data_IF_647921750753
#
_entry.id   IF_647921750753
#
_cell.length_a   1.000
_cell.length_b   1.000
_cell.length_c   1.000
_cell.angle_alpha   90.00
_cell.angle_beta   90.00
_cell.angle_gamma   90.00
#
_symmetry.space_group_name_H-M   'P 1'
#
loop_
_entity.id
_entity.type
_entity.pdbx_description
1 polymer ?
#
# COMPACT_ATOMS: atom_id res chain seq x y z
N UNK A 1 -17.92 -9.49 -2.04
CA UNK A 1 -17.32 -10.94 -1.31
C UNK A 1 -17.59 -10.34 0.21
N UNK A 2 -18.64 -10.93 1.07
CA UNK A 2 -19.94 -10.95 2.17
C UNK A 2 -20.92 -10.10 2.07
N UNK A 3 -21.32 -10.31 3.34
CA UNK A 3 -22.35 -9.43 3.84
C UNK A 3 -21.78 -7.97 3.51
N UNK A 4 -23.10 -7.20 2.90
CA UNK A 4 -22.51 -5.75 3.29
C UNK A 4 -23.81 -4.67 4.04
N UNK A 5 -23.03 -3.47 4.54
CA UNK A 5 -23.37 -3.01 5.28
C UNK A 5 -24.18 -1.30 4.65
N UNK A 6 -25.00 -0.65 4.89
CA UNK A 6 -24.75 0.54 4.46
C UNK A 6 -24.88 1.70 5.71
N UNK A 7 -23.34 2.66 5.95
CA UNK A 7 -23.95 3.80 6.95
C UNK A 7 -23.79 4.68 6.68
N UNK A 8 -24.59 5.99 7.52
CA UNK A 8 -24.81 7.01 7.22
C UNK A 8 -24.44 8.13 7.78
N UNK A 9 -22.58 8.69 7.50
CA UNK A 9 -22.10 9.77 8.56
C UNK A 9 -22.55 11.16 7.53
N UNK A 10 -23.65 11.19 6.48
CA UNK A 10 -23.75 12.40 6.27
C UNK A 10 -25.34 12.44 6.41
N UNK A 11 -25.10 14.48 6.58
CA UNK A 11 -26.83 14.96 6.63
C UNK A 11 -27.55 14.32 5.27
N UNK A 12 -26.79 14.75 3.82
CA UNK A 12 -27.60 14.55 3.05
C UNK A 12 -27.84 12.88 3.18
N UNK A 13 -28.84 12.80 1.85
CA UNK A 13 -29.57 11.63 1.20
C UNK A 13 -28.22 10.79 1.08
N UNK A 14 -27.32 10.06 1.10
CA UNK A 14 -26.24 9.91 1.00
C UNK A 14 -25.69 8.61 2.03
N UNK A 15 -25.87 7.15 1.27
CA UNK A 15 -24.99 6.18 2.07
C UNK A 15 -23.46 6.10 1.89
N UNK A 16 -22.82 5.15 2.77
CA UNK A 16 -21.51 4.56 2.63
C UNK A 16 -22.02 2.88 2.57
N UNK A 17 -21.65 2.45 1.27
CA UNK A 17 -21.89 0.88 1.37
C UNK A 17 -20.78 0.06 1.27
N UNK A 18 -20.17 -0.87 2.49
CA UNK A 18 -19.25 -1.30 2.74
C UNK A 18 -19.41 -2.45 3.26
N UNK A 19 -18.51 -3.46 2.88
CA UNK A 19 -18.25 -5.30 4.28
C UNK A 19 -18.65 -4.94 5.25
N UNK A 20 -19.89 -5.30 5.82
CA UNK A 20 -20.34 -5.73 6.98
C UNK A 20 -18.80 -6.31 7.97
N UNK A 21 -18.10 -7.41 7.42
CA UNK A 21 -16.94 -7.80 8.47
C UNK A 21 -15.92 -7.63 7.83
N UNK A 22 -15.74 -6.24 7.24
CA UNK A 22 -14.35 -5.72 6.86
C UNK A 22 -13.34 -5.88 8.43
N UNK A 23 -13.95 -5.56 9.45
CA UNK A 23 -13.33 -4.84 10.24
C UNK A 23 -12.45 -6.57 10.99
N UNK A 24 -13.58 -7.63 10.75
CA UNK A 24 -12.60 -8.82 11.63
C UNK A 24 -11.93 -9.48 10.76
N UNK A 25 -11.60 -9.16 9.57
CA UNK A 25 -10.58 -9.81 8.58
C UNK A 25 -9.24 -8.52 8.18
N UNK A 26 -8.42 -8.08 9.32
CA UNK A 26 -7.82 -6.95 9.07
C UNK A 26 -6.85 -7.50 7.86
N UNK A 27 -6.07 -8.19 7.61
CA UNK A 27 -5.28 -9.05 6.92
C UNK A 27 -5.71 -8.79 5.37
N UNK A 28 -6.93 -9.10 5.43
CA UNK A 28 -8.12 -9.34 3.82
C UNK A 28 -8.47 -7.70 3.56
N UNK A 29 -8.71 -6.70 4.48
CA UNK A 29 -9.55 -6.23 4.53
C UNK A 29 -8.67 -4.26 4.93
N UNK A 30 -7.69 -4.00 4.21
CA UNK A 30 -7.16 -2.71 5.11
C UNK A 30 -8.03 -1.51 5.40
N UNK A 31 -7.77 -1.03 6.42
CA UNK A 31 -8.62 0.78 6.37
C UNK A 31 -8.40 1.31 5.19
N UNK A 32 -9.25 2.02 4.74
CA UNK A 32 -9.40 2.92 3.43
C UNK A 32 -9.50 4.53 3.95
N UNK A 33 -10.68 4.40 4.79
CA UNK A 33 -11.43 6.06 5.15
C UNK A 33 -11.84 6.01 6.29
N UNK A 34 -11.32 7.27 6.65
CA UNK A 34 -11.78 7.48 8.07
C UNK A 34 -13.12 8.40 8.35
N UNK A 35 -13.86 7.88 9.51
CA UNK A 35 -15.49 8.54 9.18
C UNK A 35 -15.25 9.73 10.22
N UNK A 36 -15.23 10.72 10.35
CA UNK A 36 -14.79 11.50 11.47
C UNK A 36 -16.14 13.19 11.61
N UNK A 37 -16.13 13.22 12.94
CA UNK A 37 -17.46 14.04 13.56
C UNK A 37 -17.22 15.26 13.18
N UNK A 38 -18.14 16.23 13.24
CA UNK A 38 -18.16 17.73 12.85
C UNK A 38 -16.85 18.46 13.48
N UNK A 39 -15.87 17.87 14.27
CA UNK A 39 -14.97 18.32 15.33
C UNK A 39 -13.76 17.58 14.69
N UNK A 40 -14.34 17.02 13.24
CA UNK A 40 -12.80 16.38 12.64
C UNK A 40 -12.22 15.43 13.80
N UNK A 41 -12.62 14.81 14.83
CA UNK A 41 -12.60 13.71 14.98
C UNK A 41 -12.72 12.11 14.74
N UNK A 42 -11.84 11.17 14.69
CA UNK A 42 -12.36 10.10 14.38
C UNK A 42 -13.26 9.02 15.15
N UNK A 43 -14.33 8.59 14.13
CA UNK A 43 -14.93 7.82 15.43
C UNK A 43 -15.27 6.62 14.65
N UNK A 44 -15.41 6.67 13.22
CA UNK A 44 -15.11 4.99 12.57
C UNK A 44 -14.38 4.98 11.16
N UNK A 45 -13.84 3.73 11.01
CA UNK A 45 -13.18 3.39 9.84
C UNK A 45 -13.64 2.40 8.86
N UNK A 46 -13.76 2.68 7.70
CA UNK A 46 -14.36 2.14 6.30
C UNK A 46 -12.70 0.87 6.38
N UNK A 47 -13.33 -0.32 6.08
CA UNK A 47 -11.76 -1.21 5.77
C UNK A 47 -12.07 -1.57 4.61
N UNK A 48 -11.97 -2.15 3.26
CA UNK A 48 -11.25 -2.36 2.18
C UNK A 48 -12.46 -1.20 1.18
N UNK A 49 -12.90 -1.66 0.49
CA UNK A 49 -13.79 -1.03 -0.95
C UNK A 49 -14.98 -0.52 -0.56
N UNK A 50 -15.64 0.67 -0.86
CA UNK A 50 -16.52 0.98 -0.20
C UNK A 50 -17.37 1.80 -1.61
N UNK A 51 -19.05 2.12 -1.80
CA UNK A 51 -19.28 3.11 -2.49
C UNK A 51 -20.14 3.96 -2.35
N UNK A 52 -20.07 4.61 -2.35
CA UNK A 52 -20.94 5.61 -2.27
C UNK A 52 -21.94 5.62 -3.14
N UNK A 53 -23.83 5.82 -2.32
CA UNK A 53 -25.03 5.72 -2.93
C UNK A 53 -26.05 6.91 -2.63
N UNK A 54 -26.83 7.48 -3.57
CA UNK A 54 -27.37 8.18 -3.04
C UNK A 54 -28.82 7.48 -2.65
N UNK A 55 -29.53 8.06 -1.74
CA UNK A 55 -30.86 7.15 -1.02
C UNK A 55 -31.85 7.84 -1.25
N UNK A 56 -32.91 7.31 -1.94
CA UNK A 56 -34.13 7.58 -2.46
C UNK A 56 -35.35 6.95 -1.01
N UNK A 57 -36.50 7.01 -0.80
CA UNK A 57 -37.42 6.52 -0.39
C UNK A 57 -37.57 5.04 0.23
N UNK A 58 -37.28 3.87 -1.39
CA UNK A 58 -37.28 2.95 -0.66
C UNK A 58 -35.92 1.67 -1.44
N UNK A 59 -34.87 2.72 -1.90
CA UNK A 59 -34.05 1.89 -2.25
C UNK A 59 -32.68 2.97 -3.11
N UNK A 60 -31.57 2.57 -3.01
CA UNK A 60 -30.50 3.24 -3.50
C UNK A 60 -30.44 3.90 -4.77
N UNK A 61 -29.84 4.86 -5.20
CA UNK A 61 -30.17 5.79 -5.96
C UNK A 61 -28.65 6.32 -6.84
N UNK A 62 -28.68 6.26 -7.92
CA UNK A 62 -27.46 7.41 -8.07
C UNK A 62 -27.47 8.77 -7.84
N UNK A 63 -26.20 9.10 -7.41
CA UNK A 63 -25.68 10.32 -7.35
C UNK A 63 -25.77 11.56 -8.11
N UNK A 64 -26.66 12.42 -7.90
CA UNK A 64 -25.94 13.72 -8.69
C UNK A 64 -25.08 14.33 -9.07
N UNK A 65 -24.47 14.91 -9.86
CA UNK A 65 -23.56 15.85 -10.27
C UNK A 65 -22.68 16.32 -9.28
N UNK A 66 -23.25 17.26 -8.62
CA UNK A 66 -22.57 18.52 -7.26
C UNK A 66 -22.49 17.17 -5.99
N UNK A 67 -23.02 15.89 -5.58
CA UNK A 67 -22.92 14.85 -5.01
C UNK A 67 -21.43 14.33 -5.23
N UNK A 68 -21.50 13.77 -6.73
CA UNK A 68 -20.29 13.43 -7.25
C UNK A 68 -19.67 13.99 -7.17
N UNK A 69 -18.95 15.44 -7.29
CA UNK A 69 -18.23 16.61 -6.96
C UNK A 69 -17.65 16.38 -5.85
N UNK A 70 -19.11 16.49 -4.83
CA UNK A 70 -18.65 16.62 -3.64
C UNK A 70 -17.70 15.67 -2.85
N UNK A 71 -18.17 14.16 -3.13
CA UNK A 71 -17.52 13.11 -2.66
C UNK A 71 -16.31 12.09 -3.22
N UNK A 72 -16.19 12.97 -4.75
CA UNK A 72 -15.59 12.82 -5.40
C UNK A 72 -14.03 13.49 -4.77
N UNK A 73 -14.30 14.71 -4.09
CA UNK A 73 -12.78 15.67 -3.73
C UNK A 73 -12.85 15.19 -2.36
N UNK A 74 -13.61 14.35 -1.51
CA UNK A 74 -14.21 14.42 -0.44
C UNK A 74 -12.63 12.59 -0.08
N UNK A 75 -13.01 11.82 -0.85
CA UNK A 75 -12.39 10.89 -0.69
C UNK A 75 -11.14 10.66 -2.20
N UNK A 76 -10.83 10.84 -2.81
CA UNK A 76 -9.56 11.43 -3.80
C UNK A 76 -8.52 10.95 -3.21
N UNK A 77 -8.32 11.88 -2.18
CA UNK A 77 -7.06 11.34 -1.36
C UNK A 77 -7.04 9.98 -0.54
N UNK A 78 -5.73 9.54 -0.40
CA UNK A 78 -6.24 8.36 0.61
C UNK A 78 -5.76 9.01 1.81
N UNK A 79 -6.13 7.98 2.68
CA UNK A 79 -5.92 8.57 4.46
C UNK A 79 -4.88 6.93 4.79
N UNK A 80 -3.64 7.62 5.71
CA UNK A 80 -2.63 6.69 6.59
C UNK A 80 -3.54 6.94 7.79
N UNK A 81 -3.60 5.96 8.26
CA UNK A 81 -3.89 5.68 10.16
C UNK A 81 -2.63 5.55 10.78
N UNK A 82 -2.81 6.12 11.95
CA UNK A 82 -1.63 6.48 12.97
C UNK A 82 -1.87 6.35 14.85
N UNK A 83 -1.43 5.80 15.11
CA UNK A 83 -1.69 5.63 16.61
C UNK A 83 -1.03 6.64 17.44
N UNK A 84 -1.34 7.21 17.52
CA UNK A 84 -0.92 8.66 18.57
C UNK A 84 -1.70 8.78 20.15
N UNK A 85 -0.58 8.73 21.01
CA UNK A 85 -1.51 8.54 22.20
C UNK A 85 -2.55 7.81 22.79
N UNK A 86 -2.16 6.26 22.10
CA UNK A 86 -3.73 5.12 22.75
C UNK A 86 -4.62 5.80 21.99
N UNK A 87 -5.02 6.89 21.22
CA UNK A 87 -6.00 7.47 19.89
C UNK A 87 -5.58 6.68 18.25
N UNK A 88 -6.33 6.19 17.49
CA UNK A 88 -6.00 6.28 15.89
C UNK A 88 -6.61 7.52 15.37
N UNK A 89 -5.85 7.93 15.00
CA UNK A 89 -5.82 9.01 14.20
C UNK A 89 -5.84 8.35 12.05
N UNK A 90 -6.72 9.73 11.49
CA UNK A 90 -6.58 9.18 10.30
C UNK A 90 -6.05 10.95 9.50
N UNK A 91 -4.49 11.25 8.68
CA UNK A 91 -4.90 12.13 7.87
C UNK A 91 -4.41 11.72 6.61
N UNK A 92 -5.18 12.67 5.97
CA UNK A 92 -4.91 12.50 4.54
C UNK A 92 -3.83 12.48 3.71
N UNK A 93 -3.44 11.69 2.84
CA UNK A 93 -2.26 12.07 2.31
C UNK A 93 -2.04 12.75 1.16
N UNK A 94 -1.17 13.39 0.33
CA UNK A 94 -0.93 14.31 -0.32
C UNK A 94 0.02 13.94 -1.50
N UNK A 95 0.52 12.68 -1.03
CA UNK A 95 1.92 11.85 -1.79
C UNK A 95 0.79 10.93 -2.37
N UNK A 96 1.49 10.73 -3.49
CA UNK A 96 0.79 9.53 -4.50
C UNK A 96 0.93 8.27 -3.93
N UNK A 97 0.03 7.43 -3.63
CA UNK A 97 0.17 5.90 -3.41
C UNK A 97 0.76 5.42 -4.31
N UNK A 98 1.28 4.34 -3.79
CA UNK A 98 2.18 3.51 -4.89
C UNK A 98 2.30 2.19 -4.12
N UNK A 99 1.82 0.91 -4.32
CA UNK A 99 2.50 -0.03 -3.92
C UNK A 99 3.76 -0.74 -4.37
N UNK A 100 3.85 -1.71 -3.14
CA UNK A 100 5.64 -2.23 -3.21
C UNK A 100 5.43 -3.45 -3.32
N UNK A 101 6.36 -4.64 -3.92
CA UNK A 101 6.60 -5.99 -3.91
C UNK A 101 8.15 -5.59 -3.27
N UNK A 102 8.55 -6.72 -2.10
CA UNK A 102 9.59 -7.41 -1.79
C UNK A 102 9.96 -8.86 -2.38
N UNK A 103 10.87 -8.33 -2.87
CA UNK A 103 11.64 -9.57 -3.15
C UNK A 103 13.34 -10.26 -3.31
N UNK A 104 12.96 -11.37 -2.50
CA UNK A 104 14.58 -11.94 -2.01
C UNK A 104 14.92 -12.80 -2.87
N UNK A 105 16.47 -12.99 -3.21
CA UNK A 105 17.13 -13.84 -3.96
C UNK A 105 17.37 -15.18 -3.35
N UNK A 106 16.64 -16.28 -4.18
CA UNK A 106 16.12 -17.68 -3.23
C UNK A 106 17.58 -18.19 -3.00
N UNK A 107 17.73 -18.69 -2.40
CA UNK A 107 18.71 -19.27 -1.78
C UNK A 107 19.07 -20.80 -2.07
N UNK A 108 19.31 -20.83 -3.68
CA UNK A 108 19.37 -22.20 -4.64
C UNK A 108 21.04 -22.41 -4.95
N UNK A 109 21.71 -23.67 -5.12
CA UNK A 109 22.51 -23.68 -5.74
C UNK A 109 23.13 -22.76 -6.93
N UNK A 110 22.06 -22.38 -7.48
CA UNK A 110 22.24 -21.28 -9.21
C UNK A 110 22.30 -19.77 -8.42
N UNK A 111 22.18 -19.66 -7.56
CA UNK A 111 21.68 -17.71 -6.95
C UNK A 111 23.64 -18.09 -5.64
N UNK A 112 24.03 -18.96 -5.53
CA UNK A 112 24.44 -19.70 -4.60
C UNK A 112 26.03 -17.94 -4.49
N UNK A 113 26.44 -17.92 -5.70
CA UNK A 113 27.62 -17.09 -6.15
C UNK A 113 26.82 -15.62 -5.88
N UNK A 114 25.67 -15.42 -6.19
CA UNK A 114 24.89 -13.90 -6.49
C UNK A 114 24.27 -13.57 -5.15
N UNK A 115 24.22 -14.43 -3.65
CA UNK A 115 23.88 -13.84 -2.61
C UNK A 115 24.46 -12.56 -2.04
N UNK A 116 23.98 -11.27 -1.38
CA UNK A 116 24.82 -10.82 -0.63
C UNK A 116 25.50 -10.08 -1.75
N UNK A 117 25.49 -10.63 -2.92
CA UNK A 117 26.36 -9.38 -3.66
C UNK A 117 26.30 -8.23 -4.70
N UNK A 118 27.28 -7.13 -4.87
CA UNK A 118 26.89 -5.95 -5.22
C UNK A 118 26.15 -5.80 -6.98
N UNK A 119 25.47 -5.15 -7.03
CA UNK A 119 24.98 -4.79 -8.39
C UNK A 119 25.98 -4.89 -9.16
N UNK A 120 27.98 -3.95 -9.35
CA UNK A 120 28.84 -3.97 -9.62
C UNK A 120 29.06 -5.54 -10.02
N UNK A 121 29.32 -6.90 -9.21
CA UNK A 121 29.21 -8.06 -9.30
C UNK A 121 28.01 -8.36 -10.19
N UNK A 122 27.06 -8.55 -10.32
CA UNK A 122 25.96 -8.75 -11.32
C UNK A 122 26.45 -7.95 -12.63
N UNK A 123 26.34 -6.65 -12.60
CA UNK A 123 27.09 -6.53 -14.02
C UNK A 123 28.23 -7.55 -14.49
N UNK A 124 29.53 -7.17 -14.10
CA UNK A 124 30.44 -7.75 -14.02
C UNK A 124 30.43 -9.48 -14.85
N UNK A 125 29.26 -10.32 -14.34
CA UNK A 125 28.82 -11.45 -14.45
C UNK A 125 28.13 -11.50 -15.76
N UNK A 126 27.87 -10.55 -15.90
CA UNK A 126 26.59 -10.52 -17.49
C UNK A 126 25.07 -11.02 -16.80
N UNK A 127 25.12 -11.41 -15.40
CA UNK A 127 23.60 -11.85 -15.11
C UNK A 127 22.35 -11.14 -15.43
N UNK A 128 21.19 -11.46 -16.09
CA UNK A 128 20.24 -10.57 -15.96
C UNK A 128 19.08 -10.39 -14.47
N UNK A 129 18.55 -9.80 -14.03
CA UNK A 129 17.95 -9.76 -12.84
C UNK A 129 16.06 -10.16 -13.05
N UNK A 130 16.08 -11.30 -12.96
CA UNK A 130 14.61 -12.46 -13.39
C UNK A 130 13.99 -12.63 -12.43
N UNK A 131 12.68 -12.47 -12.53
CA UNK A 131 11.91 -12.95 -11.12
C UNK A 131 12.17 -14.09 -11.30
N UNK A 132 12.40 -15.35 -11.53
CA UNK A 132 12.50 -16.84 -12.07
C UNK A 132 13.59 -17.14 -10.56
N UNK A 133 14.40 -16.27 -10.54
CA UNK A 133 15.64 -16.05 -9.44
C UNK A 133 15.44 -15.46 -7.73
N UNK A 134 14.11 -15.09 -7.73
CA UNK A 134 13.69 -14.12 -6.70
C UNK A 134 12.35 -14.73 -6.03
N UNK A 135 11.92 -15.05 -4.78
CA UNK A 135 10.93 -15.27 -4.20
C UNK A 135 10.32 -14.10 -3.86
N UNK A 136 8.72 -13.74 -3.90
CA UNK A 136 8.10 -12.36 -3.39
C UNK A 136 7.66 -12.81 -1.95
N UNK A 137 8.55 -12.16 -1.38
CA UNK A 137 8.16 -12.30 0.61
C UNK A 137 6.80 -11.03 1.34
N UNK A 138 6.81 -10.18 0.53
CA UNK A 138 6.08 -9.51 1.04
C UNK A 138 5.46 -8.11 -0.41
N UNK A 139 3.72 -7.87 0.54
CA UNK A 139 3.39 -6.70 -0.61
C UNK A 139 2.75 -5.76 0.50
N UNK A 140 2.66 -4.50 0.39
CA UNK A 140 2.06 -3.53 1.05
C UNK A 140 2.04 -2.55 0.01
N UNK A 141 1.33 -1.22 0.45
CA UNK A 141 1.26 -0.05 -0.06
C UNK A 141 1.76 0.92 1.14
N UNK A 142 2.15 2.05 0.05
CA UNK A 142 2.86 2.95 1.37
C UNK A 142 2.75 4.65 0.47
N UNK A 143 2.26 5.38 0.84
CA UNK A 143 2.15 6.60 0.62
C UNK A 143 3.56 7.18 0.66
N UNK A 144 3.67 8.06 -0.35
CA UNK A 144 5.08 8.80 -0.63
C UNK A 144 5.21 9.74 -2.33
N UNK A 145 5.41 11.23 -1.92
CA UNK A 145 6.17 12.10 -2.80
C UNK A 145 6.87 11.97 -3.25
N UNK A 146 8.14 11.30 -2.47
CA UNK A 146 9.55 10.91 -2.94
C UNK A 146 9.84 9.83 -4.76
N UNK A 147 10.86 10.26 -4.58
CA UNK A 147 11.36 9.10 -5.67
C UNK A 147 11.74 7.95 -5.34
N UNK A 148 11.56 7.03 -6.07
CA UNK A 148 10.91 5.94 -6.13
C UNK A 148 12.60 5.39 -5.09
N UNK A 149 13.41 5.60 -5.48
CA UNK A 149 14.90 5.26 -4.41
C UNK A 149 14.50 5.72 -3.09
N UNK A 150 14.64 6.97 -2.98
CA UNK A 150 14.04 7.60 -1.28
C UNK A 150 12.80 6.88 -0.71
N UNK A 151 12.06 6.06 -1.44
CA UNK A 151 10.68 5.23 -0.79
C UNK A 151 11.50 3.89 -0.72
N UNK A 152 12.29 3.66 -1.70
CA UNK A 152 12.54 2.21 -1.43
C UNK A 152 14.43 2.52 -0.15
N UNK A 153 14.64 3.22 0.26
CA UNK A 153 15.74 3.81 1.51
C UNK A 153 14.90 3.63 2.53
N UNK A 154 13.37 4.22 2.56
CA UNK A 154 12.45 4.26 3.74
C UNK A 154 11.96 2.74 3.59
N UNK A 155 11.41 2.22 2.90
CA UNK A 155 11.00 0.64 3.20
C UNK A 155 12.40 -0.45 3.83
N UNK A 156 13.45 -0.35 3.13
CA UNK A 156 14.63 -0.92 3.34
C UNK A 156 14.87 -0.79 4.99
N UNK A 157 14.23 0.37 5.73
CA UNK A 157 14.67 1.20 6.76
C UNK A 157 13.86 0.34 7.91
N UNK A 158 12.13 0.26 7.36
CA UNK A 158 10.97 -0.84 7.57
C UNK A 158 11.41 -2.55 7.94
N UNK A 159 11.92 -2.94 6.91
CA UNK A 159 12.03 -4.10 6.95
C UNK A 159 13.23 -4.62 7.24
N UNK A 160 14.41 -3.65 7.84
CA UNK A 160 15.53 -4.37 8.89
C UNK A 160 15.43 -3.49 10.23
N UNK A 161 14.84 -2.87 10.37
CA UNK A 161 14.66 -2.30 11.89
C UNK A 161 13.27 -2.48 12.59
N UNK A 162 11.98 -2.01 11.72
CA UNK A 162 10.42 -2.19 12.17
C UNK A 162 9.65 -2.92 11.28
N UNK A 163 9.77 -4.02 11.39
CA UNK A 163 9.55 -5.31 11.13
C UNK A 163 7.95 -4.84 10.70
N UNK A 164 7.06 -5.28 10.02
CA UNK A 164 6.13 -5.00 9.77
C UNK A 164 5.72 -6.69 10.82
N UNK A 165 4.37 -6.82 11.78
CA UNK A 165 3.86 -7.74 12.44
C UNK A 165 3.32 -9.48 11.35
N UNK A 166 3.46 -8.82 10.06
CA UNK A 166 2.99 -9.70 9.08
C UNK A 166 4.30 -10.43 8.37
N UNK A 167 5.48 -10.07 8.34
CA UNK A 167 6.26 -10.09 8.04
C UNK A 167 7.73 -10.92 8.91
N UNK A 168 7.82 -12.13 8.53
CA UNK A 168 8.39 -13.41 8.70
C UNK A 168 9.73 -13.93 7.96
N UNK A 169 10.17 -12.72 7.30
CA UNK A 169 11.33 -13.21 6.92
C UNK A 169 12.80 -12.67 7.64
N UNK A 170 13.51 -12.89 6.69
CA UNK A 170 15.18 -12.14 7.01
C UNK A 170 15.03 -10.77 6.91
N UNK A 171 15.55 -10.29 7.13
CA UNK A 171 16.27 -8.52 7.06
C UNK A 171 16.64 -8.55 5.41
N UNK A 172 16.39 -7.23 4.77
CA UNK A 172 16.77 -7.13 3.25
C UNK A 172 18.37 -7.09 3.79
N UNK A 173 18.53 -7.29 2.19
CA UNK A 173 19.95 -7.34 1.95
C UNK A 173 20.26 -7.10 1.10
N UNK A 174 22.05 -6.97 0.76
CA UNK A 174 22.15 -6.51 -0.70
C UNK A 174 21.90 -7.55 -1.97
N UNK A 175 21.72 -7.64 -3.12
CA UNK A 175 20.38 -8.25 -3.99
C UNK A 175 19.49 -9.16 -3.35
N UNK A 176 18.51 -8.30 -2.77
CA UNK A 176 17.12 -8.35 -2.68
C UNK A 176 16.10 -6.89 -3.65
N UNK A 177 15.45 -7.06 -4.09
CA UNK A 177 14.60 -6.18 -5.51
C UNK A 177 13.51 -5.71 -4.48
N UNK A 178 13.45 -4.44 -4.89
CA UNK A 178 11.69 -3.79 -4.34
C UNK A 178 11.45 -3.21 -5.82
N UNK A 179 10.55 -3.93 -6.04
CA UNK A 179 9.43 -3.61 -6.97
C UNK A 179 8.02 -2.52 -6.67
N UNK A 180 8.37 -1.43 -7.08
CA UNK A 180 7.70 -0.09 -6.79
C UNK A 180 6.52 0.18 -7.86
N UNK A 181 5.67 0.30 -7.63
CA UNK A 181 4.34 0.85 -8.70
C UNK A 181 3.83 2.08 -8.43
N UNK A 182 3.94 3.05 -9.28
CA UNK A 182 2.85 4.38 -8.69
C UNK A 182 0.87 3.92 -9.29
N UNK A 183 0.27 5.08 -8.77
CA UNK A 183 -0.50 4.96 -8.95
C UNK A 183 -1.24 4.69 -11.04
N UNK A 184 -0.43 5.19 -11.59
CA UNK A 184 -0.47 4.91 -12.90
C UNK A 184 -0.36 3.50 -13.30
N UNK A 185 0.01 2.79 -12.14
CA UNK A 185 0.55 1.28 -12.42
C UNK A 185 2.11 1.43 -13.27
N UNK A 186 2.62 2.76 -13.42
CA UNK A 186 4.29 2.08 -13.96
C UNK A 186 5.04 1.83 -12.49
N UNK A 187 5.66 0.11 -13.44
CA UNK A 187 6.15 -0.32 -12.10
C UNK A 187 8.19 -0.20 -12.33
N UNK A 188 8.65 0.07 -11.21
CA UNK A 188 10.04 0.57 -11.26
C UNK A 188 10.68 -0.81 -10.08
N UNK A 189 11.66 -1.63 -10.59
CA UNK A 189 12.48 -2.28 -10.02
C UNK A 189 13.82 -1.90 -9.39
N UNK A 190 14.40 -1.79 -8.13
CA UNK A 190 15.14 -1.30 -7.44
C UNK A 190 16.02 -2.65 -6.95
N UNK A 191 17.36 -2.50 -7.12
CA UNK A 191 17.68 -3.59 -6.37
C UNK A 191 18.83 -2.93 -5.37
N UNK A 192 18.78 -3.67 -4.60
CA UNK A 192 19.52 -3.06 -3.19
C UNK A 192 21.18 -3.49 -3.48
N UNK A 193 21.62 -2.07 -3.15
CA UNK A 193 23.27 -2.34 -3.47
C UNK A 193 24.03 -1.93 -2.04
N UNK A 194 25.25 -1.82 -2.36
CA UNK A 194 26.28 -1.36 -1.08
C UNK A 194 26.14 -0.04 -0.40
N UNK A 195 25.50 1.20 -1.28
CA UNK A 195 24.74 2.45 -0.60
C UNK A 195 23.79 2.92 -0.53
N UNK A 196 22.79 2.58 -1.82
CA UNK A 196 21.45 3.03 -1.84
C UNK A 196 20.91 2.01 -3.00
N UNK A 197 20.02 2.36 -3.87
CA UNK A 197 19.53 1.76 -4.80
C UNK A 197 19.68 1.43 -5.58
N UNK A 198 19.98 0.79 -6.95
CA UNK A 198 19.76 1.16 -8.54
C UNK A 198 19.09 0.66 -8.99
N UNK A 199 18.35 1.13 -9.94
CA UNK A 199 17.09 0.90 -11.36
C UNK A 199 17.70 0.18 -11.67
N UNK A 200 16.98 -0.96 -12.15
CA UNK A 200 17.19 -2.38 -12.62
C UNK A 200 16.06 -2.93 -13.93
N UNK A 201 15.95 -3.16 -15.18
CA UNK A 201 15.05 -4.22 -15.54
C UNK A 201 14.98 -5.64 -14.72
N UNK A 202 13.70 -5.82 -14.68
CA UNK A 202 13.41 -7.06 -14.12
C UNK A 202 12.37 -7.63 -14.19
N UNK A 203 12.36 -8.62 -15.16
CA UNK A 203 11.82 -9.56 -15.80
C UNK A 203 11.07 -11.04 -15.33
#
# INVERSE_FOLDING_TARGET
>A
DGPIQTVYPFEDLVGIVCNDEAKLFPTKFAPNRGLKDENGKLYDIICGTFFVVGLDEEDFCSLNDDQIAKFKALYEEPEIFKKKNDEIISEKCSGGLKTFSLWMLDDTPENEEYLFMSYRYWKEKGREFKKKYYRKVYEGVCVSEKSNIETAESLYGTFNINHPKEYHERSMSLGDIIEISDENRNKKALFCDTISFVEIPFS
#
